data_IF_335755318268
#
_entry.id   IF_335755318268
#
_cell.length_a   1.000
_cell.length_b   1.000
_cell.length_c   1.000
_cell.angle_alpha   90.00
_cell.angle_beta   90.00
_cell.angle_gamma   90.00
#
_symmetry.space_group_name_H-M   'P 1'
#
loop_
_entity.id
_entity.type
_entity.pdbx_description
1 polymer ?
#
# COMPACT_ATOMS: atom_id res chain seq x y z
N UNK A 1 73.83 -44.09 -8.91
CA UNK A 1 73.08 -44.36 -8.73
C UNK A 1 71.63 -43.18 -8.31
N UNK A 2 71.17 -42.12 -8.87
CA UNK A 2 70.78 -41.05 -8.45
C UNK A 2 68.94 -40.93 -8.56
N UNK A 3 68.25 -41.30 -7.72
CA UNK A 3 66.60 -41.36 -7.13
C UNK A 3 66.55 -40.32 -7.36
N UNK A 4 65.04 -40.16 -8.77
CA UNK A 4 64.46 -38.91 -8.91
C UNK A 4 63.08 -39.28 -7.91
N UNK A 5 63.25 -38.57 -7.12
CA UNK A 5 61.30 -38.54 -6.45
C UNK A 5 60.63 -37.62 -7.38
N UNK A 6 59.50 -38.27 -7.78
CA UNK A 6 58.59 -37.76 -8.38
C UNK A 6 57.32 -37.48 -7.02
N UNK A 7 57.08 -35.86 -7.48
CA UNK A 7 55.82 -35.19 -6.59
C UNK A 7 55.18 -34.89 -7.09
N UNK A 8 54.27 -36.19 -7.00
CA UNK A 8 52.76 -35.94 -7.67
C UNK A 8 51.98 -34.87 -6.93
N UNK A 9 51.60 -33.59 -7.41
CA UNK A 9 51.40 -32.45 -6.92
C UNK A 9 49.55 -32.70 -7.51
N UNK A 10 48.70 -33.84 -6.51
CA UNK A 10 47.43 -33.87 -6.04
C UNK A 10 46.48 -32.00 -6.40
N UNK A 11 46.23 -31.48 -7.73
CA UNK A 11 45.87 -30.76 -7.79
C UNK A 11 43.57 -30.55 -7.26
N UNK A 12 43.66 -30.38 -6.42
CA UNK A 12 42.10 -30.52 -5.74
C UNK A 12 41.29 -29.40 -6.29
N UNK A 13 40.60 -29.84 -7.97
CA UNK A 13 39.97 -28.97 -8.18
C UNK A 13 38.76 -29.26 -7.65
N UNK A 14 38.42 -28.18 -6.91
CA UNK A 14 36.96 -27.80 -5.51
C UNK A 14 36.00 -27.26 -7.01
N UNK A 15 35.18 -27.89 -7.55
CA UNK A 15 34.37 -27.43 -8.28
C UNK A 15 33.15 -27.04 -7.58
N UNK A 16 33.37 -25.61 -7.67
CA UNK A 16 32.60 -24.74 -7.17
C UNK A 16 31.09 -25.09 -7.79
N UNK A 17 30.02 -25.82 -7.43
CA UNK A 17 28.89 -26.30 -7.81
C UNK A 17 28.01 -24.71 -8.01
N UNK A 18 27.96 -24.00 -9.09
CA UNK A 18 27.27 -22.61 -9.04
C UNK A 18 25.93 -23.14 -9.38
N UNK A 19 25.32 -23.66 -8.32
CA UNK A 19 23.70 -23.51 -7.80
C UNK A 19 23.15 -22.40 -8.24
N UNK A 20 22.30 -22.27 -9.47
CA UNK A 20 20.80 -21.24 -9.98
C UNK A 20 20.18 -21.63 -8.57
N UNK A 21 19.83 -20.06 -8.76
CA UNK A 21 18.76 -19.58 -7.77
C UNK A 21 17.80 -20.03 -8.06
N UNK A 22 16.54 -21.28 -7.75
CA UNK A 22 15.19 -21.55 -7.44
C UNK A 22 14.27 -20.78 -7.42
N UNK A 23 12.94 -20.80 -8.40
CA UNK A 23 12.08 -19.77 -7.99
C UNK A 23 10.61 -20.48 -6.95
N UNK A 24 10.70 -19.82 -6.44
CA UNK A 24 9.66 -20.35 -5.19
C UNK A 24 8.17 -19.14 -5.46
N UNK A 25 6.92 -20.03 -5.61
CA UNK A 25 5.97 -19.05 -5.55
C UNK A 25 5.12 -19.33 -4.67
N UNK A 26 4.21 -18.28 -3.88
CA UNK A 26 3.38 -18.50 -2.66
C UNK A 26 2.23 -17.59 -3.36
N UNK A 27 1.08 -18.13 -2.96
CA UNK A 27 -0.28 -17.11 -3.07
C UNK A 27 -1.63 -17.56 -2.35
N UNK A 28 -2.29 -16.58 -2.06
CA UNK A 28 -3.53 -17.13 -0.89
C UNK A 28 -4.33 -15.33 -0.90
N UNK A 29 -4.98 -15.71 0.14
CA UNK A 29 -5.79 -14.52 0.67
C UNK A 29 -5.46 -13.69 1.54
N UNK A 30 -5.38 -11.89 1.50
CA UNK A 30 -4.78 -11.69 2.80
C UNK A 30 -5.67 -9.66 2.92
N UNK A 31 -6.10 -9.95 3.97
CA UNK A 31 -6.75 -8.01 3.71
C UNK A 31 -7.73 -8.08 3.29
N UNK A 32 -8.28 -9.19 2.59
CA UNK A 32 -9.70 -9.11 1.78
C UNK A 32 -9.82 -8.96 0.26
N UNK A 33 -8.54 -9.30 -0.27
CA UNK A 33 -7.84 -9.79 -1.72
C UNK A 33 -6.76 -10.97 -1.30
N UNK A 34 -6.43 -10.87 -2.74
CA UNK A 34 -5.43 -12.10 -3.11
C UNK A 34 -3.78 -11.22 -3.24
N UNK A 35 -3.41 -12.16 -2.88
CA UNK A 35 -1.60 -12.02 -2.81
C UNK A 35 -0.50 -13.19 -3.49
N UNK A 36 0.25 -12.50 -4.41
CA UNK A 36 1.37 -13.54 -5.03
C UNK A 36 2.81 -13.26 -4.17
N UNK A 37 3.70 -14.24 -4.45
CA UNK A 37 4.54 -13.69 -3.46
C UNK A 37 6.01 -14.70 -4.49
N UNK A 38 6.78 -14.40 -5.39
CA UNK A 38 7.95 -14.84 -6.03
C UNK A 38 9.42 -14.37 -5.58
N UNK A 39 10.06 -15.68 -5.30
CA UNK A 39 11.05 -15.27 -4.48
C UNK A 39 12.01 -16.09 -5.64
N UNK A 40 13.39 -15.67 -5.30
CA UNK A 40 14.67 -17.08 -6.09
C UNK A 40 15.99 -17.42 -4.54
N UNK A 41 15.48 -18.64 -4.24
CA UNK A 41 16.75 -18.95 -3.54
C UNK A 41 17.52 -20.04 -3.93
N UNK A 42 19.05 -20.19 -3.75
CA UNK A 42 20.02 -21.16 -3.37
C UNK A 42 19.29 -22.48 -2.82
N UNK A 43 18.92 -22.37 -1.63
CA UNK A 43 18.37 -23.16 -0.48
C UNK A 43 16.40 -23.58 -0.67
N UNK A 44 16.43 -24.97 0.35
CA UNK A 44 15.05 -25.10 0.23
C UNK A 44 14.36 -24.55 1.12
N UNK A 45 13.17 -23.91 0.83
CA UNK A 45 12.58 -23.11 1.70
C UNK A 45 11.43 -23.23 2.05
N UNK A 46 10.93 -22.61 3.39
CA UNK A 46 8.94 -22.83 3.46
C UNK A 46 8.74 -21.78 4.15
N UNK A 47 8.46 -21.18 3.63
CA UNK A 47 7.85 -19.45 4.21
C UNK A 47 6.92 -19.03 4.37
N UNK A 48 5.70 -20.07 4.12
CA UNK A 48 4.14 -20.01 4.27
C UNK A 48 3.70 -19.29 5.87
N UNK A 49 3.98 -20.57 6.74
CA UNK A 49 4.32 -20.17 8.20
C UNK A 49 4.25 -18.69 8.19
N UNK A 50 6.05 -17.99 8.00
CA UNK A 50 6.04 -16.46 8.16
C UNK A 50 5.21 -15.90 7.39
N UNK A 51 5.04 -15.91 6.06
CA UNK A 51 3.88 -15.01 5.47
C UNK A 51 2.27 -15.20 6.28
N UNK A 52 2.17 -16.15 7.08
CA UNK A 52 1.29 -15.87 7.20
C UNK A 52 0.73 -15.12 8.72
N UNK A 53 2.28 -15.48 9.75
CA UNK A 53 2.43 -14.83 10.94
C UNK A 53 2.51 -13.27 10.51
N UNK A 54 3.16 -12.88 9.39
CA UNK A 54 2.64 -11.31 8.91
C UNK A 54 1.53 -11.08 9.44
N UNK A 55 0.50 -11.83 8.23
CA UNK A 55 -0.24 -10.97 7.74
C UNK A 55 -1.39 -11.01 9.11
N UNK A 56 -1.39 -12.57 9.86
CA UNK A 56 -2.26 -12.27 11.06
C UNK A 56 -1.73 -11.22 11.99
N UNK A 57 -0.63 -10.62 12.24
CA UNK A 57 -0.07 -9.88 13.63
C UNK A 57 -0.12 -8.53 13.17
N UNK A 58 -0.23 -8.06 11.60
CA UNK A 58 -0.73 -6.79 10.90
C UNK A 58 -2.60 -6.74 11.13
N UNK A 59 -3.22 -7.85 11.10
CA UNK A 59 -4.67 -8.08 11.40
C UNK A 59 -4.76 -7.63 12.62
N UNK A 60 -4.07 -8.57 13.94
CA UNK A 60 -4.37 -8.20 14.93
C UNK A 60 -4.15 -6.96 15.78
N UNK A 61 -2.90 -6.04 14.67
CA UNK A 61 -3.16 -4.78 15.14
C UNK A 61 -3.86 -3.84 15.04
N UNK A 62 -3.77 -3.85 13.47
CA UNK A 62 -4.63 -2.59 12.97
C UNK A 62 -5.56 -2.80 11.88
N UNK A 63 -6.23 -3.54 11.38
CA UNK A 63 -7.77 -4.32 11.41
C UNK A 63 -9.20 -3.74 11.69
N UNK A 64 -9.61 -3.29 10.84
CA UNK A 64 -10.67 -2.18 11.18
C UNK A 64 -12.15 -3.63 11.37
N UNK A 65 -11.52 -4.75 10.23
CA UNK A 65 -13.10 -6.06 10.12
C UNK A 65 -12.77 -6.52 11.22
N UNK A 66 -11.58 -6.40 12.07
CA UNK A 66 -11.81 -8.12 12.87
C UNK A 66 -11.77 -7.14 14.69
N UNK A 67 -12.65 -7.80 15.16
CA UNK A 67 -13.82 -6.57 16.21
C UNK A 67 -12.19 -7.18 17.53
N UNK A 68 -11.76 -7.56 16.99
CA UNK A 68 -10.87 -8.47 18.45
C UNK A 68 -9.16 -7.51 18.30
N UNK A 69 -9.11 -6.89 17.01
CA UNK A 69 -8.18 -5.81 17.12
C UNK A 69 -7.67 -4.36 17.83
N UNK A 70 -6.73 -4.44 17.68
CA UNK A 70 -6.67 -3.80 18.70
C UNK A 70 -6.91 -2.27 18.25
N UNK A 71 -6.80 -1.81 17.23
CA UNK A 71 -7.86 -0.74 16.47
C UNK A 71 -8.49 -0.77 16.66
N UNK A 72 -9.57 -1.89 16.32
CA UNK A 72 -10.86 -1.66 16.20
C UNK A 72 -11.41 -1.54 18.23
N UNK A 73 -10.88 -2.03 18.80
CA UNK A 73 -10.68 -1.97 20.58
C UNK A 73 -10.74 -0.50 20.79
N UNK A 74 -9.37 0.13 20.34
CA UNK A 74 -9.34 1.87 20.65
C UNK A 74 -10.70 2.39 19.93
N UNK A 75 -11.26 2.24 18.79
CA UNK A 75 -12.45 2.72 17.99
C UNK A 75 -13.57 2.58 18.91
N UNK A 76 -13.50 1.18 19.78
CA UNK A 76 -14.95 1.21 20.76
C UNK A 76 -14.23 2.29 22.07
N UNK A 77 -13.06 2.67 22.65
CA UNK A 77 -13.23 3.24 23.31
C UNK A 77 -12.28 2.59 24.39
N UNK A 78 -11.54 1.70 24.54
CA UNK A 78 -10.81 0.71 24.84
C UNK A 78 -9.69 1.40 25.39
N UNK A 79 -9.14 2.15 26.17
CA UNK A 79 -8.55 3.28 26.50
C UNK A 79 -7.14 2.52 27.08
N UNK A 80 -7.43 1.23 27.42
CA UNK A 80 -6.27 0.25 28.24
C UNK A 80 -5.38 -0.46 27.03
N UNK A 81 -5.77 -0.09 26.33
CA UNK A 81 -4.83 -1.09 25.16
C UNK A 81 -3.39 -0.34 25.01
N UNK A 82 -2.24 -1.16 24.91
CA UNK A 82 -0.63 -0.73 24.93
C UNK A 82 -0.51 -0.98 23.16
N UNK A 83 -0.53 -0.20 22.26
CA UNK A 83 -0.17 -0.63 21.00
C UNK A 83 1.14 -0.85 20.32
N UNK A 84 0.97 -2.33 19.75
CA UNK A 84 2.42 -2.61 19.47
C UNK A 84 3.35 -1.64 18.02
N UNK A 85 4.46 -2.32 17.93
CA UNK A 85 5.36 -1.47 16.89
C UNK A 85 4.66 -1.25 15.37
N UNK A 86 3.76 -2.73 14.95
CA UNK A 86 2.81 -2.25 13.76
C UNK A 86 1.97 -0.94 13.91
N UNK A 87 1.53 -0.82 15.13
CA UNK A 87 0.42 0.45 14.91
C UNK A 87 1.03 1.64 15.26
N UNK A 88 2.30 1.41 16.24
CA UNK A 88 3.55 2.83 16.10
C UNK A 88 3.77 3.33 14.78
N UNK A 89 4.27 2.37 13.77
CA UNK A 89 4.62 2.37 12.53
C UNK A 89 3.79 3.04 11.48
N UNK A 90 2.61 2.25 11.67
CA UNK A 90 1.25 2.45 10.65
C UNK A 90 0.85 4.31 11.19
N UNK A 91 0.53 4.71 12.44
CA UNK A 91 0.65 6.07 13.04
C UNK A 91 1.48 6.75 12.56
N UNK A 92 2.63 6.43 12.87
CA UNK A 92 3.87 7.56 12.63
C UNK A 92 3.81 7.76 11.06
N UNK A 93 3.96 7.06 10.07
CA UNK A 93 3.68 7.12 8.90
C UNK A 93 2.86 7.67 8.36
N UNK A 94 1.30 7.57 8.82
CA UNK A 94 0.13 7.94 8.86
C UNK A 94 0.33 9.92 9.09
N UNK A 95 0.90 9.89 10.13
CA UNK A 95 1.05 11.33 10.91
C UNK A 95 1.80 12.18 9.86
N UNK A 96 2.90 11.88 9.01
CA UNK A 96 3.80 12.26 8.50
C UNK A 96 3.27 12.51 7.19
N UNK A 97 2.46 11.92 6.51
CA UNK A 97 1.68 12.05 5.63
C UNK A 97 0.45 12.90 5.36
N UNK A 98 0.07 12.58 6.41
CA UNK A 98 -1.44 13.60 6.97
C UNK A 98 -0.73 15.21 6.81
N UNK A 99 0.11 15.61 7.96
CA UNK A 99 1.43 16.77 8.18
C UNK A 99 1.40 16.90 6.58
N UNK A 100 2.46 16.24 5.52
CA UNK A 100 2.65 16.73 4.19
C UNK A 100 1.65 17.28 3.70
N UNK A 101 0.61 16.29 3.58
CA UNK A 101 -0.98 16.48 2.45
C UNK A 101 -1.23 17.31 3.10
N UNK A 102 -1.84 18.39 4.17
CA UNK A 102 -2.39 19.33 4.66
C UNK A 102 -3.51 18.48 5.36
N UNK A 103 -4.01 17.67 5.67
CA UNK A 103 -4.72 16.72 5.95
C UNK A 103 -5.66 15.99 4.94
N UNK A 104 -6.08 16.13 3.33
CA UNK A 104 -6.41 15.34 2.87
C UNK A 104 -5.43 13.36 2.74
N UNK A 105 -4.89 13.54 3.34
CA UNK A 105 -4.65 12.31 3.77
C UNK A 105 -5.16 12.10 5.31
N UNK A 106 -6.35 11.58 6.05
CA UNK A 106 -6.70 11.41 7.32
C UNK A 106 -6.85 10.10 7.61
N UNK A 107 -6.14 9.67 8.33
CA UNK A 107 -6.58 7.70 9.19
C UNK A 107 -7.75 8.33 10.39
N UNK A 108 -8.52 9.46 10.68
CA UNK A 108 -9.66 9.42 11.18
C UNK A 108 -10.75 9.59 10.43
N UNK A 109 -10.36 9.24 9.08
CA UNK A 109 -11.60 9.49 7.99
C UNK A 109 -12.62 8.21 8.29
N UNK A 110 -12.30 7.23 9.12
CA UNK A 110 -13.34 6.22 9.05
C UNK A 110 -14.88 6.73 9.77
N UNK A 111 -15.07 7.38 10.70
CA UNK A 111 -16.42 8.56 10.43
C UNK A 111 -16.98 8.46 9.21
N UNK A 112 -16.75 9.23 8.15
CA UNK A 112 -17.18 9.12 7.00
C UNK A 112 -17.52 8.05 6.39
N UNK A 113 -16.09 7.11 5.91
CA UNK A 113 -16.08 5.58 5.43
C UNK A 113 -17.33 5.13 5.93
N UNK A 114 -17.95 5.15 7.21
CA UNK A 114 -18.65 4.00 7.65
C UNK A 114 -20.09 4.97 7.35
N UNK A 115 -20.66 6.09 7.32
CA UNK A 115 -21.42 6.87 6.65
C UNK A 115 -21.96 6.27 5.69
N UNK A 116 -21.14 6.80 4.34
CA UNK A 116 -20.77 6.53 2.96
C UNK A 116 -20.96 4.89 2.82
N UNK A 117 -20.65 4.13 3.74
CA UNK A 117 -21.00 2.57 3.52
C UNK A 117 -20.11 2.18 3.25
N UNK A 118 -18.43 2.35 3.03
CA UNK A 118 -17.28 2.04 2.72
C UNK A 118 -16.28 1.35 3.90
N UNK A 119 -16.47 1.38 4.95
CA UNK A 119 -15.96 0.82 6.36
C UNK A 119 -16.90 -0.41 6.57
N UNK A 120 -16.91 -0.57 8.20
CA UNK A 120 -16.97 -2.23 8.61
C UNK A 120 -18.42 -1.86 9.46
N UNK A 121 -19.62 -0.67 8.84
CA UNK A 121 -20.77 -0.28 10.11
C UNK A 121 -21.60 -0.44 9.16
N UNK A 122 -22.84 -0.21 9.13
CA UNK A 122 -24.03 0.34 8.18
C UNK A 122 -23.89 1.71 8.13
N UNK A 123 -24.09 1.69 6.69
CA UNK A 123 -24.07 3.45 6.13
C UNK A 123 -25.69 4.14 6.63
N UNK A 124 -25.49 5.37 7.10
CA UNK A 124 -26.39 5.82 7.02
C UNK A 124 -27.41 6.27 6.09
N UNK A 125 -28.54 6.10 5.84
CA UNK A 125 -29.77 6.17 5.05
C UNK A 125 -29.36 7.47 4.05
N UNK A 126 -29.28 8.92 4.76
CA UNK A 126 -29.04 9.76 4.16
C UNK A 126 -28.00 10.69 4.73
N UNK A 127 -27.26 11.48 4.09
CA UNK A 127 -25.96 11.94 4.42
C UNK A 127 -26.41 13.66 4.21
N UNK A 128 -27.76 14.53 4.72
CA UNK A 128 -27.43 16.04 4.57
C UNK A 128 -26.09 16.86 4.87
N UNK A 129 -26.03 17.93 4.79
CA UNK A 129 -25.22 18.83 5.29
C UNK A 129 -25.02 18.99 6.75
N UNK A 130 -25.94 18.66 7.48
CA UNK A 130 -26.01 18.60 8.99
C UNK A 130 -25.40 17.57 9.74
N UNK A 131 -25.37 16.77 8.77
CA UNK A 131 -24.65 15.30 9.77
C UNK A 131 -23.49 15.25 9.14
N UNK A 132 -23.02 15.78 7.71
CA UNK A 132 -22.03 15.77 7.48
C UNK A 132 -21.07 16.83 7.98
N UNK A 133 -21.48 18.41 8.19
CA UNK A 133 -20.92 19.08 9.22
C UNK A 133 -20.44 18.26 11.04
N UNK A 134 -21.79 17.43 11.23
CA UNK A 134 -21.73 16.67 12.76
C UNK A 134 -20.04 15.57 12.57
N UNK A 135 -20.31 14.97 11.56
CA UNK A 135 -18.97 14.19 11.57
C UNK A 135 -17.50 15.05 11.02
N UNK A 136 -17.56 15.64 10.56
CA UNK A 136 -16.53 16.57 10.15
C UNK A 136 -15.50 16.59 11.53
N UNK A 137 -16.82 17.29 12.76
CA UNK A 137 -15.94 17.43 14.01
C UNK A 137 -14.69 15.99 14.53
N UNK A 138 -15.23 15.38 13.77
CA UNK A 138 -14.62 13.86 14.36
C UNK A 138 -13.19 13.45 13.47
N UNK A 139 -13.11 14.04 12.39
CA UNK A 139 -12.59 14.28 11.10
C UNK A 139 -10.99 14.97 11.75
N UNK A 140 -9.53 15.06 11.52
CA UNK A 140 -8.33 15.35 11.43
C UNK A 140 -7.61 14.60 12.57
N UNK A 141 -6.83 13.92 11.94
CA UNK A 141 -5.88 13.23 12.53
C UNK A 141 -4.70 13.74 13.98
N UNK A 142 -4.48 15.54 13.73
CA UNK A 142 -4.49 16.14 14.64
C UNK A 142 -5.05 16.45 16.42
N UNK A 143 -6.02 15.60 16.03
CA UNK A 143 -7.29 15.36 17.48
C UNK A 143 -6.94 13.83 17.89
N UNK A 144 -5.75 13.06 17.16
CA UNK A 144 -4.86 11.53 18.00
C UNK A 144 -3.80 11.95 18.20
N UNK A 145 -3.49 11.40 19.60
CA UNK A 145 -2.09 10.93 20.11
C UNK A 145 -1.97 9.90 20.32
N UNK A 146 -0.43 9.75 20.08
CA UNK A 146 -0.21 8.37 20.80
C UNK A 146 0.88 8.81 21.92
N UNK A 147 0.77 8.28 22.89
CA UNK A 147 1.37 8.82 24.00
C UNK A 147 2.62 8.00 24.45
N UNK A 148 3.62 8.26 25.38
CA UNK A 148 4.61 7.96 25.83
C UNK A 148 4.61 6.73 26.46
N UNK A 149 3.22 6.31 26.69
CA UNK A 149 3.02 5.04 27.44
C UNK A 149 2.63 3.92 26.19
N UNK A 150 2.63 4.52 25.17
CA UNK A 150 2.01 3.45 23.75
C UNK A 150 0.61 3.79 24.03
N UNK A 151 -0.13 4.05 24.34
CA UNK A 151 -1.61 4.55 24.10
C UNK A 151 -2.20 5.35 23.40
N UNK A 152 -3.22 5.56 22.78
CA UNK A 152 -4.18 5.91 21.65
C UNK A 152 -5.13 7.26 22.79
N UNK A 153 -4.56 8.42 22.65
CA UNK A 153 -5.87 9.34 23.07
C UNK A 153 -6.31 9.75 22.31
N UNK A 154 -7.68 9.87 21.77
CA UNK A 154 -8.76 10.69 21.13
C UNK A 154 -9.29 11.76 21.70
N UNK A 155 -9.33 13.21 20.82
CA UNK A 155 -10.18 14.30 21.38
C UNK A 155 -11.32 14.19 22.23
N UNK A 156 -12.29 13.37 21.47
CA UNK A 156 -13.73 13.08 21.19
C UNK A 156 -13.40 11.48 21.20
N UNK A 157 -14.53 10.65 21.68
CA UNK A 157 -14.25 9.09 22.13
C UNK A 157 -15.10 8.45 20.53
N UNK A 158 -15.78 9.64 19.96
CA UNK A 158 -16.46 9.37 18.30
C UNK A 158 -15.16 9.31 17.30
N UNK A 159 -14.31 10.12 17.45
CA UNK A 159 -13.18 9.79 16.69
C UNK A 159 -12.81 8.30 16.09
N UNK A 160 -13.23 7.80 14.78
CA UNK A 160 -12.55 6.65 14.51
C UNK A 160 -11.48 6.08 13.54
N UNK A 161 -10.36 5.88 13.75
CA UNK A 161 -8.92 5.43 13.37
C UNK A 161 -9.26 4.32 12.25
N UNK A 162 -8.33 4.63 11.18
CA UNK A 162 -8.62 3.40 9.85
C UNK A 162 -7.43 3.88 9.62
N UNK A 163 -6.78 2.58 9.20
CA UNK A 163 -5.31 2.53 8.78
C UNK A 163 -4.99 1.76 7.61
N UNK A 164 -6.50 1.61 6.93
CA UNK A 164 -6.44 0.50 5.60
C UNK A 164 -6.21 1.65 4.22
N UNK A 165 -5.58 2.76 4.34
CA UNK A 165 -4.85 2.99 2.92
C UNK A 165 -3.16 3.05 3.50
N UNK A 166 -2.42 2.72 4.40
CA UNK A 166 -1.22 2.57 4.96
C UNK A 166 -0.83 0.79 5.07
N UNK A 167 -2.06 -0.10 5.78
CA UNK A 167 -1.58 -1.16 6.24
C UNK A 167 -1.64 -2.05 5.58
N UNK A 168 -2.48 -2.17 4.67
CA UNK A 168 -2.23 -3.05 3.72
C UNK A 168 -0.42 -3.16 3.06
N UNK A 169 0.12 -1.76 2.76
CA UNK A 169 1.81 -1.28 1.43
C UNK A 169 2.58 -1.98 2.96
N UNK A 170 2.14 -1.94 4.25
CA UNK A 170 3.26 -1.93 5.64
C UNK A 170 3.02 -3.61 5.94
N UNK A 171 1.99 -4.41 5.31
CA UNK A 171 2.52 -5.33 5.55
C UNK A 171 3.16 -6.06 4.23
N UNK A 172 3.19 -5.52 3.29
CA UNK A 172 3.96 -5.92 1.93
C UNK A 172 5.44 -6.15 2.93
N UNK A 173 5.53 -4.65 2.71
CA UNK A 173 7.10 -4.05 3.68
C UNK A 173 7.63 -5.29 5.05
N UNK A 174 6.55 -5.53 5.56
CA UNK A 174 6.82 -6.62 6.39
C UNK A 174 7.07 -8.12 5.63
N UNK A 175 6.29 -8.26 5.32
CA UNK A 175 6.98 -9.36 4.35
C UNK A 175 8.09 -9.38 3.82
N UNK A 176 8.28 -8.40 2.68
CA UNK A 176 9.55 -8.06 2.51
C UNK A 176 10.88 -8.22 3.76
N UNK A 177 10.72 -7.27 4.78
CA UNK A 177 11.69 -7.62 5.82
C UNK A 177 11.61 -9.10 6.36
N UNK A 178 11.15 -9.89 6.34
CA UNK A 178 11.02 -11.21 6.27
C UNK A 178 11.60 -12.32 5.89
N UNK A 179 11.28 -12.25 4.35
CA UNK A 179 12.13 -12.72 3.41
C UNK A 179 13.85 -12.45 3.03
N UNK A 180 13.82 -11.04 3.90
CA UNK A 180 15.42 -10.59 3.56
C UNK A 180 15.93 -11.45 4.87
N UNK A 181 15.45 -11.08 6.11
CA UNK A 181 15.74 -12.10 7.16
C UNK A 181 16.05 -13.43 6.76
N UNK A 182 15.28 -14.51 5.87
CA UNK A 182 15.59 -15.50 5.32
C UNK A 182 16.96 -15.66 4.26
N UNK A 183 17.36 -14.42 4.01
CA UNK A 183 18.55 -14.19 3.29
C UNK A 183 18.09 -14.40 1.47
N UNK A 184 16.74 -14.15 1.58
CA UNK A 184 16.30 -13.89 0.12
C UNK A 184 16.59 -12.62 -0.59
N UNK A 185 17.34 -12.29 -1.85
CA UNK A 185 17.34 -10.79 -1.72
C UNK A 185 16.61 -10.16 -3.27
N UNK A 186 16.01 -11.40 -3.86
CA UNK A 186 15.54 -11.44 -5.23
C UNK A 186 13.94 -12.18 -4.96
N UNK A 187 13.45 -10.70 -5.09
CA UNK A 187 11.34 -10.81 -4.82
C UNK A 187 10.54 -10.21 -5.42
N UNK A 188 9.25 -10.78 -5.62
CA UNK A 188 8.26 -9.45 -5.90
C UNK A 188 7.28 -10.16 -5.33
N UNK A 189 6.58 -9.25 -4.39
CA UNK A 189 5.69 -9.51 -3.38
C UNK A 189 4.35 -9.15 -4.50
N UNK A 190 3.14 -9.03 -4.68
CA UNK A 190 2.36 -8.77 -4.77
C UNK A 190 0.89 -8.81 -3.88
N UNK A 191 0.06 -7.62 -3.46
CA UNK A 191 -0.97 -7.84 -2.73
C UNK A 191 -1.74 -7.16 -2.81
N UNK A 192 -3.36 -7.27 -4.17
CA UNK A 192 -4.45 -6.51 -4.03
C UNK A 192 -4.17 -5.63 -5.29
N UNK A 193 -3.20 -5.49 -5.80
CA UNK A 193 -2.31 -4.57 -6.63
C UNK A 193 -0.74 -3.62 -6.26
N UNK A 194 -0.87 -4.02 -4.71
CA UNK A 194 0.42 -2.89 -4.21
C UNK A 194 1.58 -4.04 -4.64
N UNK A 195 2.41 -3.47 -4.75
CA UNK A 195 3.90 -4.32 -4.98
C UNK A 195 5.25 -3.86 -4.39
N UNK A 196 6.01 -4.69 -4.08
CA UNK A 196 6.87 -4.29 -3.63
C UNK A 196 8.06 -5.32 -4.55
N UNK A 197 9.46 -4.82 -5.42
CA UNK A 197 10.42 -5.17 -5.71
C UNK A 197 11.74 -5.40 -5.40
N UNK A 198 12.41 -6.54 -5.19
CA UNK A 198 13.68 -6.35 -4.52
C UNK A 198 14.52 -7.19 -5.60
N UNK A 199 15.44 -6.35 -5.75
CA UNK A 199 16.55 -7.71 -7.03
C UNK A 199 15.85 -7.56 -8.17
N UNK A 200 16.64 -8.70 -8.58
CA UNK A 200 16.02 -8.79 -10.00
C UNK A 200 15.23 -10.13 -10.34
N UNK A 201 14.23 -9.97 -11.83
CA UNK A 201 13.80 -11.50 -11.87
C UNK A 201 14.91 -12.44 -12.37
N UNK A 202 15.64 -13.29 -11.92
CA UNK A 202 16.78 -13.89 -11.31
C UNK A 202 17.07 -14.98 -13.21
N UNK A 203 15.40 -15.23 -13.68
CA UNK A 203 15.50 -16.25 -15.05
C UNK A 203 15.28 -15.59 -15.95
N UNK A 204 15.58 -14.31 -16.03
CA UNK A 204 15.78 -13.03 -17.45
C UNK A 204 16.41 -12.56 -17.08
N UNK A 205 17.29 -12.29 -16.19
CA UNK A 205 17.80 -11.69 -15.71
C UNK A 205 18.16 -9.84 -15.81
N UNK A 206 16.77 -9.60 -15.57
CA UNK A 206 16.48 -8.11 -15.76
C UNK A 206 15.43 -7.56 -14.62
N UNK A 207 15.51 -6.41 -14.63
CA UNK A 207 14.30 -6.02 -13.54
C UNK A 207 12.99 -6.71 -13.25
N UNK A 208 12.08 -6.57 -12.18
CA UNK A 208 10.78 -7.11 -12.53
C UNK A 208 9.81 -6.20 -13.59
N UNK A 209 9.06 -6.81 -14.24
CA UNK A 209 8.32 -6.38 -15.17
C UNK A 209 6.52 -6.35 -14.28
N UNK A 210 6.07 -4.86 -14.50
CA UNK A 210 4.90 -4.85 -13.39
C UNK A 210 4.10 -3.92 -14.83
N UNK A 211 2.82 -4.09 -15.15
CA UNK A 211 1.50 -3.38 -15.46
C UNK A 211 0.88 -2.61 -14.98
N UNK A 212 0.93 -1.07 -15.61
CA UNK A 212 -0.08 -0.55 -15.43
C UNK A 212 -1.42 0.02 -15.83
N UNK A 213 -2.72 -0.62 -14.96
CA UNK A 213 -3.81 -1.13 -15.51
C UNK A 213 -4.58 -0.17 -16.25
N UNK A 214 -4.82 -0.34 -17.08
CA UNK A 214 -5.74 0.96 -17.79
C UNK A 214 -7.39 1.03 -17.21
N UNK A 215 -7.52 2.51 -16.81
CA UNK A 215 -8.43 2.82 -15.84
C UNK A 215 -9.58 2.34 -16.59
N UNK A 216 -9.91 2.22 -17.99
CA UNK A 216 -10.88 1.55 -18.63
C UNK A 216 -11.69 -0.03 -18.73
N UNK A 217 -10.42 -0.76 -18.23
CA UNK A 217 -10.26 -2.19 -18.51
C UNK A 217 -11.67 -2.54 -17.48
N UNK A 218 -12.01 -3.71 -18.51
CA UNK A 218 -12.71 -4.91 -17.42
C UNK A 218 -12.26 -5.36 -16.90
N UNK A 219 -13.01 -6.01 -15.17
CA UNK A 219 -12.22 -7.12 -14.29
C UNK A 219 -11.97 -8.31 -14.87
N UNK A 220 -12.69 -8.74 -15.85
CA UNK A 220 -12.73 -9.81 -16.62
C UNK A 220 -11.81 -10.35 -18.11
N UNK A 221 -11.23 -8.56 -18.56
CA UNK A 221 -10.34 -8.71 -20.15
C UNK A 221 -9.62 -7.86 -19.09
N UNK A 222 -8.43 -7.64 -18.17
CA UNK A 222 -7.62 -6.51 -17.83
C UNK A 222 -6.60 -6.32 -18.77
N UNK A 223 -6.52 -5.26 -19.70
CA UNK A 223 -5.34 -3.91 -20.61
C UNK A 223 -4.28 -3.26 -19.38
N UNK A 224 -3.62 -3.07 -20.12
CA UNK A 224 -2.26 -2.33 -19.24
C UNK A 224 -2.34 -1.08 -20.07
N UNK A 225 -2.25 -0.20 -19.66
CA UNK A 225 -2.04 0.95 -20.65
C UNK A 225 -0.11 1.49 -20.38
N UNK A 226 0.42 1.15 -19.37
CA UNK A 226 2.11 1.02 -19.87
C UNK A 226 2.55 -0.29 -19.05
N UNK A 227 3.88 -1.30 -19.53
CA UNK A 227 4.72 -1.33 -18.39
C UNK A 227 5.83 -1.01 -17.75
N UNK A 228 6.21 -1.18 -16.46
CA UNK A 228 6.74 -0.49 -15.89
C UNK A 228 8.06 -1.17 -15.31
N UNK A 229 9.07 -0.87 -15.06
CA UNK A 229 10.53 -1.87 -14.55
C UNK A 229 11.10 -1.82 -13.07
N UNK A 230 10.71 -2.09 -12.28
CA UNK A 230 10.49 -2.16 -11.26
C UNK A 230 12.25 -2.98 -10.52
N UNK A 231 12.67 -1.95 -9.71
CA UNK A 231 13.95 -2.73 -8.63
C UNK A 231 14.31 -1.55 -7.85
N UNK A 232 14.41 -2.76 -6.40
CA UNK A 232 14.63 -1.88 -5.15
C UNK A 232 13.26 -0.79 -5.13
N UNK A 233 12.59 -1.15 -5.62
CA UNK A 233 11.18 0.27 -5.17
C UNK A 233 9.86 -0.69 -4.95
N UNK A 234 8.88 0.20 -4.58
CA UNK A 234 7.52 -0.13 -4.21
C UNK A 234 6.29 0.82 -5.04
N UNK A 235 5.31 -0.07 -5.42
CA UNK A 235 4.35 0.29 -6.26
C UNK A 235 3.14 0.35 -5.72
N UNK A 236 2.45 1.37 -5.73
CA UNK A 236 0.67 1.05 -5.39
C UNK A 236 -0.01 2.09 -6.19
N UNK A 237 -1.14 1.32 -6.40
CA UNK A 237 -2.06 2.26 -7.53
C UNK A 237 -3.18 2.15 -6.53
N UNK A 238 -4.00 4.28 -6.40
CA UNK A 238 -5.31 3.91 -6.18
C UNK A 238 -6.00 4.31 -7.02
N UNK A 239 -7.57 4.16 -7.57
CA UNK A 239 -8.40 4.57 -8.35
C UNK A 239 -9.96 4.54 -8.04
N UNK A 240 -10.85 5.38 -8.72
CA UNK A 240 -11.97 5.11 -8.42
C UNK A 240 -12.84 4.65 -9.53
N UNK A 241 -12.56 3.80 -10.55
CA UNK A 241 -13.05 3.19 -11.19
C UNK A 241 -13.72 1.73 -10.84
N UNK A 242 -13.01 1.23 -9.64
CA UNK A 242 -13.56 -0.37 -9.21
C UNK A 242 -13.79 -0.14 -8.56
N UNK A 243 -13.96 0.73 -7.62
CA UNK A 243 -14.58 0.69 -5.94
C UNK A 243 -15.79 2.24 -6.19
N UNK A 244 -16.99 1.93 -6.43
CA UNK A 244 -18.15 3.21 -6.59
C UNK A 244 -19.44 2.36 -5.67
N UNK A 245 -19.86 3.30 -4.92
CA UNK A 245 -21.23 2.74 -4.66
C UNK A 245 -22.51 3.99 -5.13
N UNK A 246 -23.29 3.26 -5.68
CA UNK A 246 -24.55 4.07 -6.03
C UNK A 246 -25.75 4.19 -4.87
N UNK A 247 -25.96 5.27 -4.74
CA UNK A 247 -27.01 5.60 -3.55
C UNK A 247 -28.57 5.04 -4.44
N UNK A 248 -28.84 4.43 -3.81
CA UNK A 248 -30.76 3.78 -4.54
C UNK A 248 -31.81 4.35 -3.99
N UNK A 249 -31.62 6.33 -3.52
CA UNK A 249 -32.87 6.86 -3.52
C UNK A 249 -32.26 8.26 -4.22
N UNK A 250 -30.95 8.36 -4.46
CA UNK A 250 -30.91 9.69 -5.09
C UNK A 250 -30.05 9.52 -6.36
N UNK A 251 -29.89 8.29 -6.52
CA UNK A 251 -28.66 7.67 -7.64
C UNK A 251 -27.18 8.44 -7.99
N UNK A 252 -26.91 9.31 -6.78
CA UNK A 252 -25.62 9.58 -6.73
C UNK A 252 -24.63 8.70 -7.00
N UNK A 253 -23.41 8.70 -7.94
CA UNK A 253 -22.00 7.91 -7.53
C UNK A 253 -21.09 8.44 -6.38
N UNK A 254 -21.24 7.53 -5.22
CA UNK A 254 -20.47 8.03 -4.68
C UNK A 254 -18.71 7.28 -4.88
N UNK A 255 -17.54 7.81 -4.46
CA UNK A 255 -16.18 7.28 -4.69
C UNK A 255 -15.66 6.67 -3.62
N UNK A 256 -14.86 5.81 -3.00
CA UNK A 256 -14.57 5.26 -2.01
C UNK A 256 -13.38 5.95 -1.49
N UNK A 257 -12.65 6.90 -2.50
CA UNK A 257 -11.81 7.89 -1.52
C UNK A 257 -12.57 9.16 -1.42
N UNK A 258 -12.33 9.60 -0.42
CA UNK A 258 -13.24 10.57 0.69
C UNK A 258 -12.27 11.59 0.80
N UNK A 259 -12.99 12.82 0.73
CA UNK A 259 -12.41 14.10 0.95
C UNK A 259 -12.12 14.55 2.04
N UNK A 260 -11.05 14.35 3.41
CA UNK A 260 -11.85 14.65 4.89
C UNK A 260 -11.48 16.31 5.10
N UNK A 261 -11.12 17.33 3.93
CA UNK A 261 -11.62 18.45 4.45
C UNK A 261 -12.98 18.33 4.22
N UNK A 262 -13.54 18.60 3.45
CA UNK A 262 -14.92 18.66 2.53
C UNK A 262 -16.02 17.69 3.31
N UNK A 263 -15.80 16.53 3.41
CA UNK A 263 -16.27 15.18 3.65
C UNK A 263 -16.88 14.77 2.67
N UNK A 264 -16.92 15.01 1.32
CA UNK A 264 -17.23 14.88 -0.01
C UNK A 264 -17.00 13.17 -0.47
N UNK A 265 -18.00 12.48 -0.93
CA UNK A 265 -17.66 11.32 -1.48
C UNK A 265 -17.52 11.75 -3.09
N UNK A 266 -17.29 13.05 -4.08
CA UNK A 266 -17.29 12.99 -5.12
C UNK A 266 -15.69 12.36 -5.53
N UNK A 267 -16.15 12.45 -7.02
CA UNK A 267 -14.71 12.32 -7.70
C UNK A 267 -13.93 13.60 -7.73
N UNK A 268 -12.66 13.19 -7.67
CA UNK A 268 -11.76 14.38 -7.91
C UNK A 268 -11.61 14.42 -9.73
N UNK A 269 -10.58 15.22 -10.37
CA UNK A 269 -10.12 15.30 -11.60
C UNK A 269 -9.43 14.11 -11.76
N UNK A 270 -8.91 13.48 -10.83
CA UNK A 270 -7.53 12.13 -11.36
C UNK A 270 -8.84 11.06 -11.07
N UNK A 271 -8.71 9.91 -11.51
CA UNK A 271 -9.37 8.95 -12.29
C UNK A 271 -8.48 7.57 -11.08
N UNK A 272 -7.24 7.58 -11.68
CA UNK A 272 -6.02 6.94 -11.07
C UNK A 272 -4.51 7.60 -10.83
N UNK A 273 -4.20 6.81 -9.97
CA UNK A 273 -2.53 7.32 -9.92
C UNK A 273 -1.92 5.91 -9.45
N UNK A 274 -0.65 5.78 -9.76
CA UNK A 274 0.45 5.07 -9.33
C UNK A 274 1.60 5.60 -8.77
N UNK A 275 1.82 5.28 -7.83
CA UNK A 275 2.76 5.77 -6.90
C UNK A 275 4.17 4.83 -6.91
N UNK A 276 5.30 5.50 -6.92
CA UNK A 276 6.75 4.84 -6.89
C UNK A 276 7.21 5.21 -5.84
N UNK A 277 7.37 4.77 -4.56
CA UNK A 277 7.90 4.90 -2.84
C UNK A 277 8.95 4.14 -2.79
N UNK A 278 10.12 3.88 -1.65
CA UNK A 278 11.23 3.31 -1.04
C UNK A 278 10.29 2.18 -0.27
N UNK A 279 8.69 2.43 0.06
CA UNK A 279 8.24 1.82 1.04
C UNK A 279 7.13 1.25 0.03
N UNK A 280 6.36 -0.06 0.85
CA UNK A 280 5.00 -0.22 -0.32
C UNK A 280 3.72 0.90 0.85
N UNK A 281 4.13 1.10 2.33
CA UNK A 281 3.40 1.56 3.05
C UNK A 281 3.16 3.49 2.52
N UNK A 282 4.34 4.02 1.99
CA UNK A 282 3.99 5.45 1.74
C UNK A 282 3.22 4.98 0.45
N UNK A 283 3.85 4.39 -0.84
CA UNK A 283 3.00 4.26 -2.26
C UNK A 283 2.02 4.28 -1.87
N UNK A 284 0.91 3.08 -1.07
CA UNK A 284 -0.23 2.90 -0.30
C UNK A 284 -1.00 4.36 -0.09
N UNK A 285 -0.01 5.26 0.78
CA UNK A 285 -0.44 6.33 1.31
C UNK A 285 -0.76 7.38 0.28
N UNK A 286 0.35 7.62 -0.23
CA UNK A 286 -0.01 8.81 -1.35
C UNK A 286 -0.34 8.68 -2.37
N UNK A 287 -0.03 7.21 -2.96
CA UNK A 287 -1.60 6.68 -3.84
C UNK A 287 -3.25 7.27 -3.61
N UNK A 288 -3.81 6.98 -2.19
CA UNK A 288 -4.66 7.51 -1.55
C UNK A 288 -4.81 9.32 -1.53
N UNK A 289 -3.85 9.66 -0.97
CA UNK A 289 -3.79 11.25 -0.30
C UNK A 289 -4.05 11.46 -2.11
N UNK A 290 -3.10 11.21 -3.15
CA UNK A 290 -3.52 12.50 -4.34
C UNK A 290 -4.39 12.04 -4.94
N UNK A 291 -5.37 10.79 -4.89
CA UNK A 291 -6.94 11.22 -5.43
C UNK A 291 -7.57 11.51 -4.45
N UNK A 292 -7.35 12.09 -3.69
CA UNK A 292 -8.54 13.02 -2.57
C UNK A 292 -7.94 14.67 -3.39
N UNK A 293 -6.78 14.87 -2.84
CA UNK A 293 -5.80 15.99 -3.63
C UNK A 293 -6.39 16.46 -4.81
N UNK A 294 -6.61 15.96 -5.79
CA UNK A 294 -6.66 16.34 -7.35
C UNK A 294 -5.29 16.48 -7.56
N UNK A 295 -5.57 17.51 -9.54
CA UNK A 295 -4.20 17.58 -9.85
C UNK A 295 -3.39 18.59 -9.48
N UNK A 296 -4.19 19.64 -9.67
CA UNK A 296 -3.60 20.79 -9.15
C UNK A 296 -2.29 20.65 -7.93
N UNK A 297 -3.28 20.69 -6.66
CA UNK A 297 -2.91 20.13 -5.48
C UNK A 297 -1.76 19.54 -5.38
N UNK A 298 -1.75 18.01 -5.78
CA UNK A 298 -0.81 16.62 -6.20
C UNK A 298 0.18 17.49 -6.98
N UNK A 299 0.31 18.29 -7.66
CA UNK A 299 1.72 18.66 -8.58
C UNK A 299 2.35 19.29 -7.40
N UNK A 300 1.64 19.96 -7.02
CA UNK A 300 2.53 21.28 -5.88
C UNK A 300 3.24 20.46 -4.62
N UNK A 301 2.45 19.48 -3.88
CA UNK A 301 2.88 18.33 -3.12
C UNK A 301 4.27 17.25 -3.65
N UNK A 302 4.14 17.25 -4.84
CA UNK A 302 4.88 16.41 -5.52
C UNK A 302 6.34 17.43 -5.14
N UNK A 303 6.38 18.39 -5.66
CA UNK A 303 7.67 19.41 -5.58
C UNK A 303 8.32 19.42 -4.21
N UNK A 304 7.69 19.01 -3.15
CA UNK A 304 8.27 18.97 -1.79
C UNK A 304 8.84 17.50 -1.37
N UNK A 305 8.41 16.30 -2.51
CA UNK A 305 8.71 15.44 -1.57
C UNK A 305 9.66 14.43 -2.76
N UNK A 306 10.61 13.86 -1.78
CA UNK A 306 11.87 13.05 -2.48
C UNK A 306 11.84 11.42 -2.31
N UNK A 307 11.94 10.90 -3.50
CA UNK A 307 12.00 9.28 -4.15
C UNK A 307 10.64 9.12 -3.78
N UNK A 308 9.60 10.08 -4.26
CA UNK A 308 8.07 9.87 -4.86
C UNK A 308 7.76 9.55 -6.45
N UNK A 309 7.91 9.22 -6.57
CA UNK A 309 7.57 9.68 -8.50
C UNK A 309 6.05 8.64 -8.46
N UNK A 310 5.01 9.48 -9.85
CA UNK A 310 4.22 9.06 -9.89
C UNK A 310 3.33 9.12 -11.70
N UNK A 311 2.88 8.57 -12.13
CA UNK A 311 1.62 8.38 -12.62
C UNK A 311 0.29 7.99 -12.93
N UNK A 312 0.12 9.64 -12.95
CA UNK A 312 -1.69 10.22 -13.23
C UNK A 312 -2.31 9.80 -14.31
N UNK A 313 -3.37 9.36 -14.41
CA UNK A 313 -4.87 9.39 -15.05
C UNK A 313 -5.78 10.05 -14.60
N UNK A 314 -6.04 11.24 -15.65
CA UNK A 314 -6.53 12.50 -14.87
C UNK A 314 -7.87 13.16 -16.00
N UNK A 315 -8.76 13.85 -15.85
CA UNK A 315 -9.78 14.56 -16.71
C UNK A 315 -9.18 16.27 -16.74
N UNK A 316 -9.16 16.31 -17.31
CA UNK A 316 -8.84 18.06 -17.81
C UNK A 316 -10.06 18.84 -17.99
N UNK A 317 -10.57 20.04 -18.09
CA UNK A 317 -11.59 21.08 -18.33
C UNK A 317 -12.23 20.58 -19.15
N UNK A 318 -12.09 19.99 -20.63
CA UNK A 318 -12.77 19.21 -21.08
C UNK A 318 -13.59 18.62 -20.91
N UNK A 319 -13.00 17.43 -19.90
CA UNK A 319 -13.52 16.05 -19.72
C UNK A 319 -12.47 15.06 -20.55
N UNK A 320 -11.39 15.42 -20.78
CA UNK A 320 -10.81 14.78 -22.19
C UNK A 320 -9.84 13.65 -20.79
N UNK A 321 -9.63 12.30 -20.74
CA UNK A 321 -8.70 11.68 -20.17
C UNK A 321 -6.71 12.41 -20.51
N UNK A 322 -6.55 12.51 -19.65
CA UNK A 322 -5.00 12.58 -19.56
C UNK A 322 -4.01 11.94 -18.89
N UNK A 323 -2.92 11.83 -19.43
CA UNK A 323 -1.54 11.67 -18.42
C UNK A 323 -0.27 12.71 -17.86
N UNK A 324 -0.26 12.22 -17.02
CA UNK A 324 1.02 12.81 -16.20
C UNK A 324 1.85 11.90 -15.62
N UNK A 325 3.34 11.80 -15.92
CA UNK A 325 4.02 11.00 -15.23
C UNK A 325 5.25 12.47 -14.76
N UNK A 326 6.09 11.73 -13.51
CA UNK A 326 7.43 12.71 -13.50
C UNK A 326 8.37 11.55 -14.33
N UNK A 327 9.23 12.37 -14.18
CA UNK A 327 10.88 11.83 -14.88
C UNK A 327 11.43 10.42 -14.31
N UNK A 328 11.20 10.49 -13.05
CA UNK A 328 11.78 8.93 -12.54
C UNK A 328 10.60 7.89 -12.76
N UNK A 329 9.46 8.56 -12.89
CA UNK A 329 9.01 7.41 -13.74
C UNK A 329 8.97 6.88 -15.13
N UNK A 330 8.94 7.75 -15.66
CA UNK A 330 9.05 7.89 -17.26
C UNK A 330 10.36 7.24 -17.20
N UNK A 331 11.46 7.06 -16.78
CA UNK A 331 12.91 6.72 -17.19
C UNK A 331 12.53 5.26 -16.91
N UNK A 332 11.20 4.28 -15.99
CA UNK A 332 11.53 2.98 -15.91
C UNK A 332 9.81 2.60 -16.69
N UNK A 333 9.28 3.68 -17.56
CA UNK A 333 8.68 2.70 -18.63
C UNK A 333 9.29 2.08 -19.41
N UNK A 334 8.31 0.98 -19.95
CA UNK A 334 8.84 0.30 -21.52
C UNK A 334 7.89 0.44 -22.39
N UNK A 335 9.08 1.46 -23.33
CA UNK A 335 8.29 1.54 -24.66
C UNK A 335 7.88 0.23 -25.91
#
# INVERSE_FOLDING_TARGET
MKNIIWIFFFILMVSCKNERPQKYFFQGQAFGTTFSIQVYSINDIDLEKGIDSVFYKVNKSVSTYLPESDISKINRGDTSIIVDDIFIDNFNISADVYKTTGGFFDPTIGVLRNAYGFGDTNPLQEIDSLALDSMLKFVGFNKVKLTSEYKIEKQYPEIYIDFNAVAKGYGIDLIGKYLESKGIANYLIELGGEILAKGENVEKNKSWLVGIENVTSNLNDRSYSSIIALENIAMATSGNYRKFRIDSLTGNKYVHTLNPITGSAEKSDITSVTVLAPTCALADAYATAFMALGMEHSKVILETLNGIDVYFTYNDQNNEEQVFATEGLKNRLLN
#
